data_IF_226573424431
#
_entry.id   IF_226573424431
#
_cell.length_a   1.000
_cell.length_b   1.000
_cell.length_c   1.000
_cell.angle_alpha   90.00
_cell.angle_beta   90.00
_cell.angle_gamma   90.00
#
_symmetry.space_group_name_H-M   'P 1'
#
loop_
_entity.id
_entity.type
_entity.pdbx_description
1 polymer ?
#
# COMPACT_ATOMS: atom_id res chain seq x y z
N UNK A 1 -24.18 7.85 -18.32
CA UNK A 1 -23.12 7.25 -18.24
C UNK A 1 -21.75 7.78 -18.41
N UNK A 2 -20.62 8.49 -17.64
CA UNK A 2 -19.84 8.73 -18.53
C UNK A 2 -19.06 7.99 -19.33
N UNK A 3 -18.99 8.15 -20.71
CA UNK A 3 -17.99 7.29 -21.26
C UNK A 3 -16.85 7.85 -21.27
N UNK A 4 -15.90 6.55 -20.91
CA UNK A 4 -14.71 6.55 -20.45
C UNK A 4 -13.77 6.87 -22.20
N UNK A 5 -12.64 7.98 -21.96
CA UNK A 5 -11.98 8.46 -23.09
C UNK A 5 -11.38 7.19 -23.24
N UNK A 6 -11.24 6.82 -24.81
CA UNK A 6 -10.43 5.67 -25.33
C UNK A 6 -9.39 6.10 -25.57
N UNK A 7 -8.63 7.24 -26.25
CA UNK A 7 -7.28 7.33 -26.32
C UNK A 7 -6.68 6.76 -27.80
N UNK A 8 -8.07 6.27 -28.59
CA UNK A 8 -7.80 5.50 -30.20
C UNK A 8 -8.25 7.05 -31.15
N UNK A 9 -8.21 8.11 -30.90
CA UNK A 9 -7.92 8.80 -31.88
C UNK A 9 -9.61 9.10 -32.33
N UNK A 10 -10.59 8.77 -31.70
CA UNK A 10 -12.04 9.08 -31.99
C UNK A 10 -12.09 10.26 -31.86
N UNK A 11 -11.42 10.99 -30.92
CA UNK A 11 -11.61 12.72 -29.77
C UNK A 11 -11.23 13.32 -30.89
N UNK A 12 -11.77 14.36 -31.74
CA UNK A 12 -11.21 15.53 -32.42
C UNK A 12 -10.31 16.33 -32.30
N UNK A 13 -10.53 16.21 -30.46
CA UNK A 13 -9.61 17.91 -29.49
C UNK A 13 -8.90 16.85 -29.12
N UNK A 14 -8.30 16.16 -29.30
CA UNK A 14 -6.99 15.42 -29.04
C UNK A 14 -5.43 16.94 -29.19
N UNK A 15 -4.93 17.37 -29.03
CA UNK A 15 -4.07 17.71 -29.49
C UNK A 15 -2.53 17.55 -29.34
N UNK A 16 -2.28 16.15 -28.61
CA UNK A 16 -0.78 15.51 -28.79
C UNK A 16 -0.98 13.77 -29.15
N UNK A 17 -0.19 13.33 -29.31
CA UNK A 17 -0.38 11.98 -29.80
C UNK A 17 1.07 11.73 -28.46
N UNK A 18 1.04 10.52 -27.51
CA UNK A 18 2.27 9.64 -27.05
C UNK A 18 2.22 8.43 -27.73
N UNK A 19 3.40 8.17 -27.83
CA UNK A 19 3.84 6.60 -28.62
C UNK A 19 4.43 6.11 -27.47
N UNK A 20 3.89 4.75 -27.01
CA UNK A 20 4.62 4.14 -25.88
C UNK A 20 6.09 3.51 -26.41
N UNK A 21 6.76 2.90 -25.93
CA UNK A 21 8.05 1.99 -26.36
C UNK A 21 7.50 0.98 -27.32
N UNK A 22 6.43 0.65 -27.12
CA UNK A 22 5.95 -0.75 -27.56
C UNK A 22 4.83 -0.40 -29.16
N UNK A 23 5.38 1.15 -29.15
CA UNK A 23 4.70 1.47 -30.91
C UNK A 23 2.87 2.11 -30.57
N UNK A 24 2.59 1.71 -29.38
CA UNK A 24 1.19 2.31 -28.98
C UNK A 24 1.07 3.98 -29.01
N UNK A 25 -0.15 3.87 -29.43
CA UNK A 25 -0.71 5.48 -29.44
C UNK A 25 -1.36 6.04 -28.78
N UNK A 26 -1.58 6.75 -28.04
CA UNK A 26 -2.38 7.90 -27.18
C UNK A 26 -2.92 8.79 -27.57
N UNK A 27 -4.00 8.92 -28.07
CA UNK A 27 -3.84 10.21 -28.43
C UNK A 27 -4.82 10.94 -27.01
N UNK A 28 -4.77 12.58 -26.65
CA UNK A 28 -4.77 12.68 -25.45
C UNK A 28 -4.44 14.62 -25.48
N UNK A 29 -4.82 15.35 -24.55
CA UNK A 29 -5.00 16.86 -24.02
C UNK A 29 -3.65 16.97 -23.85
N UNK A 30 -3.26 18.21 -24.07
CA UNK A 30 -1.72 18.56 -23.30
C UNK A 30 -2.71 19.14 -22.27
N UNK A 31 -3.42 20.41 -22.10
CA UNK A 31 -3.80 20.82 -20.87
C UNK A 31 -4.18 19.80 -19.54
N UNK A 32 -4.78 18.35 -20.05
CA UNK A 32 -5.13 18.13 -18.77
C UNK A 32 -3.78 16.93 -18.24
N UNK A 33 -2.61 16.78 -19.24
CA UNK A 33 -1.60 16.35 -19.02
C UNK A 33 -0.43 17.25 -18.58
N UNK A 34 -0.85 18.14 -18.58
CA UNK A 34 0.21 19.75 -18.25
C UNK A 34 -0.55 19.96 -16.53
N UNK A 35 -1.90 19.79 -16.71
CA UNK A 35 -2.26 20.19 -14.91
C UNK A 35 -1.91 18.71 -14.14
N UNK A 36 -1.82 17.55 -14.18
CA UNK A 36 -1.50 16.11 -13.63
C UNK A 36 0.03 16.34 -13.40
N UNK A 37 0.73 16.64 -14.41
CA UNK A 37 2.33 16.84 -14.39
C UNK A 37 2.93 17.82 -14.65
N UNK A 38 3.54 18.88 -14.21
CA UNK A 38 4.47 19.60 -14.08
C UNK A 38 5.53 19.11 -15.38
N UNK A 39 6.20 18.03 -15.62
CA UNK A 39 7.20 17.18 -16.73
C UNK A 39 6.30 17.50 -17.83
N UNK A 40 5.22 17.06 -18.00
CA UNK A 40 4.36 17.17 -19.25
C UNK A 40 4.36 18.56 -19.57
N UNK A 41 3.54 19.59 -18.74
CA UNK A 41 3.95 20.50 -18.95
C UNK A 41 5.10 21.31 -19.32
N UNK A 42 6.24 20.83 -18.70
CA UNK A 42 7.91 21.68 -19.49
C UNK A 42 7.80 20.96 -21.06
N UNK A 43 7.34 19.71 -20.97
CA UNK A 43 7.52 19.12 -22.19
C UNK A 43 6.89 19.48 -23.42
N UNK A 44 6.03 19.94 -23.40
CA UNK A 44 4.99 20.23 -24.34
C UNK A 44 5.07 21.94 -24.44
N UNK A 45 6.02 23.03 -23.63
CA UNK A 45 6.53 23.94 -24.10
C UNK A 45 7.32 24.05 -24.68
N UNK A 46 8.51 23.33 -24.84
CA UNK A 46 9.97 22.56 -25.21
C UNK A 46 9.28 22.02 -26.81
N UNK A 47 8.37 21.27 -27.15
CA UNK A 47 7.52 20.52 -28.20
C UNK A 47 7.17 21.69 -29.12
N UNK A 48 7.77 21.79 -30.59
CA UNK A 48 7.55 22.79 -31.38
C UNK A 48 6.42 22.06 -32.20
N UNK A 49 5.35 22.68 -32.03
CA UNK A 49 4.55 21.90 -33.46
C UNK A 49 4.87 21.60 -34.82
N UNK A 50 4.55 21.06 -35.39
CA UNK A 50 4.83 19.97 -36.83
C UNK A 50 4.75 21.19 -37.37
N UNK A 51 5.37 21.49 -38.47
CA UNK A 51 5.26 22.48 -39.52
C UNK A 51 4.05 22.22 -40.69
N UNK A 52 3.73 21.23 -40.70
CA UNK A 52 3.04 20.45 -41.68
C UNK A 52 0.86 20.34 -40.98
N UNK A 53 1.01 20.95 -39.83
CA UNK A 53 -0.36 20.99 -39.09
C UNK A 53 -0.72 19.79 -38.73
N UNK A 54 0.34 18.33 -38.34
CA UNK A 54 0.13 17.19 -37.84
C UNK A 54 0.07 17.54 -36.21
N UNK A 55 -0.72 16.47 -35.51
CA UNK A 55 -0.69 16.77 -34.09
C UNK A 55 0.45 16.09 -33.57
N UNK A 56 1.33 17.10 -32.63
CA UNK A 56 2.38 16.70 -32.26
C UNK A 56 2.54 15.04 -31.43
N UNK A 57 3.57 14.64 -31.67
CA UNK A 57 3.73 12.90 -31.90
C UNK A 57 5.11 13.14 -31.09
N UNK A 58 4.99 12.34 -29.59
CA UNK A 58 5.90 12.40 -28.25
C UNK A 58 6.11 10.58 -28.32
N UNK A 59 7.50 10.46 -28.23
CA UNK A 59 7.85 9.05 -28.05
C UNK A 59 8.20 9.18 -26.63
N UNK A 60 7.66 7.78 -25.86
CA UNK A 60 7.93 7.95 -24.35
C UNK A 60 8.41 6.69 -23.97
N UNK A 61 9.26 6.56 -22.93
CA UNK A 61 10.21 5.11 -22.73
C UNK A 61 9.36 4.11 -22.09
N UNK A 62 7.68 4.18 -21.44
CA UNK A 62 6.97 3.27 -20.97
C UNK A 62 6.29 2.55 -21.99
N UNK A 63 5.90 1.32 -21.94
CA UNK A 63 5.23 0.29 -22.55
C UNK A 63 3.86 1.17 -22.40
N UNK A 64 3.23 0.28 -23.34
CA UNK A 64 1.39 0.68 -23.48
C UNK A 64 0.85 0.67 -22.09
N UNK A 65 1.16 -0.48 -21.61
CA UNK A 65 0.07 -0.34 -20.56
C UNK A 65 0.41 0.00 -19.16
N UNK A 66 1.75 0.34 -19.18
CA UNK A 66 1.80 1.69 -18.33
C UNK A 66 0.93 2.97 -18.76
N UNK A 67 1.56 3.58 -19.75
CA UNK A 67 0.71 4.41 -20.06
C UNK A 67 -0.80 4.63 -20.15
N UNK A 68 -1.35 4.10 -20.29
CA UNK A 68 -2.86 4.01 -20.42
C UNK A 68 -2.92 3.64 -18.97
N UNK A 69 -2.45 3.05 -17.85
CA UNK A 69 -3.08 3.31 -16.86
C UNK A 69 -2.98 4.59 -16.06
N UNK A 70 -1.70 5.12 -16.50
CA UNK A 70 -1.62 6.43 -15.60
C UNK A 70 -2.54 7.72 -16.49
N UNK A 71 -3.22 7.14 -17.95
CA UNK A 71 -3.53 8.06 -18.37
C UNK A 71 -5.27 8.27 -17.89
N UNK A 72 -5.42 6.94 -17.40
CA UNK A 72 -7.03 6.65 -16.70
C UNK A 72 -6.74 7.62 -15.32
N UNK A 73 -5.95 7.99 -14.59
CA UNK A 73 -5.90 8.48 -13.36
C UNK A 73 -5.73 9.86 -13.89
N UNK A 74 -5.12 10.39 -15.04
CA UNK A 74 -5.37 11.80 -15.20
C UNK A 74 -7.03 12.43 -15.78
N UNK A 75 -7.31 11.17 -16.22
CA UNK A 75 -8.89 11.73 -16.69
C UNK A 75 -9.62 11.42 -16.18
N UNK A 76 -11.28 11.77 -16.18
CA UNK A 76 -12.23 11.34 -15.62
C UNK A 76 -12.94 10.09 -15.74
N UNK A 77 -12.27 8.78 -15.62
CA UNK A 77 -12.06 7.65 -16.17
C UNK A 77 -12.02 6.47 -15.07
N UNK A 78 -12.80 5.44 -15.02
CA UNK A 78 -12.78 4.34 -14.22
C UNK A 78 -11.47 4.32 -13.97
N UNK A 79 -10.63 3.72 -12.54
CA UNK A 79 -9.30 3.95 -12.28
C UNK A 79 -9.11 2.51 -12.62
N UNK A 80 -7.86 2.32 -13.18
CA UNK A 80 -7.32 1.32 -13.88
C UNK A 80 -6.89 -0.13 -12.60
N UNK A 81 -7.22 -1.26 -12.93
CA UNK A 81 -6.77 -2.14 -11.62
C UNK A 81 -5.60 -2.72 -12.23
N UNK A 82 -5.11 -3.79 -11.30
CA UNK A 82 -3.59 -4.06 -10.96
C UNK A 82 -3.29 -5.26 -11.44
N UNK A 83 -2.87 -6.03 -11.80
CA UNK A 83 -2.67 -7.70 -11.62
C UNK A 83 -2.16 -8.16 -10.66
N UNK A 84 -0.90 -7.49 -10.02
CA UNK A 84 -0.31 -7.63 -8.98
C UNK A 84 0.57 -6.66 -8.70
N UNK A 85 0.93 -6.30 -7.29
CA UNK A 85 1.21 -5.06 -6.47
C UNK A 85 3.01 -4.93 -7.45
N UNK A 86 3.69 -5.40 -7.79
CA UNK A 86 4.76 -5.17 -8.39
C UNK A 86 4.10 -3.98 -10.07
N UNK A 87 2.82 -4.91 -10.40
CA UNK A 87 2.27 -3.66 -11.64
C UNK A 87 2.11 -2.45 -11.19
N UNK A 88 0.97 -2.47 -10.06
CA UNK A 88 1.20 -1.22 -9.08
C UNK A 88 2.23 -0.24 -8.50
N UNK A 89 3.22 -0.90 -8.23
CA UNK A 89 4.26 0.24 -8.04
C UNK A 89 5.21 0.28 -9.27
N UNK A 90 5.38 -0.24 -10.59
CA UNK A 90 6.04 0.43 -11.28
C UNK A 90 5.23 1.83 -11.75
N UNK A 91 4.04 1.60 -11.62
CA UNK A 91 3.05 3.08 -12.74
C UNK A 91 2.95 3.65 -11.58
N UNK A 92 2.89 3.59 -9.82
CA UNK A 92 2.98 4.49 -8.87
C UNK A 92 4.32 5.30 -9.23
N UNK A 93 5.74 4.54 -8.93
CA UNK A 93 6.95 5.05 -8.76
C UNK A 93 7.11 6.23 -10.35
N UNK A 94 6.46 5.43 -11.56
CA UNK A 94 6.68 6.17 -12.88
C UNK A 94 5.95 7.44 -12.55
N UNK A 95 4.95 7.12 -11.82
CA UNK A 95 3.35 8.73 -11.83
C UNK A 95 4.81 9.78 -10.79
N UNK A 96 4.88 9.02 -9.57
CA UNK A 96 5.43 10.14 -8.51
C UNK A 96 7.13 10.48 -8.60
N UNK A 97 8.06 9.83 -9.54
CA UNK A 97 9.07 9.93 -9.73
C UNK A 97 9.57 10.55 -10.83
N UNK A 98 8.93 9.60 -11.94
CA UNK A 98 9.53 10.28 -13.53
C UNK A 98 8.37 11.51 -14.15
N UNK A 99 7.18 11.27 -13.61
CA UNK A 99 6.28 12.76 -14.15
C UNK A 99 5.95 13.36 -13.17
N UNK A 100 6.40 13.34 -11.71
CA UNK A 100 6.23 14.67 -10.71
C UNK A 100 4.44 14.76 -10.18
N UNK A 101 3.81 13.64 -10.25
CA UNK A 101 2.27 13.56 -10.49
C UNK A 101 1.94 12.55 -9.10
N UNK A 102 2.17 13.66 -7.75
CA UNK A 102 1.89 12.78 -6.55
C UNK A 102 0.50 13.07 -6.17
N UNK A 103 -0.38 14.45 -6.55
CA UNK A 103 -1.52 14.26 -6.37
C UNK A 103 -2.33 13.18 -7.64
N UNK A 104 -2.16 12.98 -8.30
CA UNK A 104 -2.45 11.66 -8.95
C UNK A 104 -2.37 10.21 -8.53
N UNK A 105 -0.97 10.21 -7.86
CA UNK A 105 -0.30 9.25 -7.33
C UNK A 105 -1.40 8.27 -6.26
N UNK A 106 -1.93 9.75 -5.65
CA UNK A 106 -3.08 9.52 -4.47
C UNK A 106 -3.84 8.59 -4.57
N UNK A 107 -4.72 8.22 -5.63
CA UNK A 107 -5.54 7.89 -6.45
C UNK A 107 -5.26 6.31 -6.03
N UNK A 108 -3.84 5.42 -6.30
CA UNK A 108 -3.49 4.45 -6.39
C UNK A 108 -4.18 3.87 -4.86
N UNK A 109 -4.15 4.92 -3.77
CA UNK A 109 -4.25 4.26 -2.59
C UNK A 109 -5.42 3.19 -1.77
N UNK A 110 -6.44 3.68 -2.97
CA UNK A 110 -7.32 2.62 -2.64
C UNK A 110 -7.05 1.01 -3.28
N UNK A 111 -6.66 0.72 -4.57
CA UNK A 111 -5.73 -0.66 -5.09
C UNK A 111 -4.84 -0.87 -3.77
N UNK A 112 -3.74 0.06 -3.35
CA UNK A 112 -2.81 -0.73 -2.59
C UNK A 112 -3.44 -0.94 -1.04
N UNK A 113 -4.45 -0.67 -0.31
CA UNK A 113 -5.63 -0.62 0.76
C UNK A 113 -5.72 -2.16 0.10
N UNK A 114 -6.19 -2.55 -0.89
CA UNK A 114 -7.19 -4.09 -1.50
C UNK A 114 -6.05 -4.93 -1.34
N UNK A 115 -4.85 -4.53 -2.04
CA UNK A 115 -3.39 -5.44 -2.09
C UNK A 115 -3.24 -5.92 -0.56
N UNK A 116 -3.42 -4.63 0.63
CA UNK A 116 -3.14 -5.02 2.32
C UNK A 116 -4.47 -5.87 2.51
N UNK A 117 -5.43 -5.90 2.42
CA UNK A 117 -6.88 -7.12 2.73
C UNK A 117 -6.68 -8.08 2.13
N UNK A 118 -6.25 -8.20 1.00
CA UNK A 118 -6.21 -9.60 0.35
C UNK A 118 -5.15 -10.36 1.50
N UNK A 119 -4.29 -9.19 2.18
CA UNK A 119 -3.07 -10.30 2.90
C UNK A 119 -2.10 -11.17 2.34
N UNK A 120 -1.72 -10.89 1.25
CA UNK A 120 -0.91 -11.02 0.60
C UNK A 120 0.59 -10.97 0.11
N UNK A 121 0.42 -9.64 0.90
CA UNK A 121 1.66 -8.97 0.56
C UNK A 121 1.99 -7.18 1.25
N UNK A 122 1.17 -7.61 2.43
CA UNK A 122 1.58 -6.59 3.79
C UNK A 122 2.77 -5.57 3.82
N UNK A 123 4.51 -6.50 3.52
CA UNK A 123 5.20 -6.03 3.43
C UNK A 123 5.35 -4.97 2.44
N UNK A 124 5.44 -5.59 1.02
CA UNK A 124 5.29 -4.35 0.25
C UNK A 124 4.80 -3.27 0.50
N UNK A 125 3.30 -3.52 0.99
CA UNK A 125 2.28 -2.42 0.87
C UNK A 125 2.75 -0.98 1.85
N UNK A 126 3.32 -2.14 2.98
CA UNK A 126 4.25 -1.25 4.09
C UNK A 126 5.32 -0.49 3.48
N UNK A 127 5.96 -0.97 2.74
CA UNK A 127 7.08 -0.27 1.52
C UNK A 127 7.14 0.86 0.98
N UNK A 128 5.86 0.47 -0.19
CA UNK A 128 5.41 1.45 -0.97
C UNK A 128 5.12 2.29 -0.10
N UNK A 129 3.80 2.04 0.54
CA UNK A 129 3.01 3.28 1.38
C UNK A 129 4.38 4.80 2.31
N UNK A 130 5.55 4.23 2.93
CA UNK A 130 6.76 4.71 3.68
C UNK A 130 6.88 5.21 2.74
N UNK A 131 7.92 4.83 1.78
CA UNK A 131 7.89 5.57 0.36
C UNK A 131 7.69 6.78 -0.06
N UNK A 132 6.38 6.07 -0.08
CA UNK A 132 5.25 7.89 -0.59
C UNK A 132 4.81 8.50 0.39
N UNK A 133 5.58 8.54 1.91
CA UNK A 133 4.81 8.97 2.61
C UNK A 133 3.41 8.97 3.33
N UNK A 134 2.72 7.62 2.97
CA UNK A 134 1.49 7.49 3.02
C UNK A 134 1.12 7.08 4.61
N UNK A 135 1.33 8.06 5.86
CA UNK A 135 1.54 7.41 7.20
C UNK A 135 0.88 6.51 7.25
N UNK A 136 -1.11 7.10 7.30
CA UNK A 136 -1.75 6.09 7.37
C UNK A 136 -1.93 4.41 6.89
N UNK A 137 -1.41 4.59 5.30
CA UNK A 137 -1.47 3.48 4.51
C UNK A 137 -0.41 2.17 5.11
N UNK A 138 0.45 3.14 5.54
CA UNK A 138 1.73 2.84 6.23
C UNK A 138 1.85 1.70 7.75
N UNK A 139 0.78 2.57 8.65
CA UNK A 139 0.34 2.39 10.37
C UNK A 139 -0.08 1.41 9.76
N UNK A 140 -1.37 1.21 9.14
CA UNK A 140 -2.50 -0.11 8.62
C UNK A 140 -1.41 -1.33 8.37
N UNK A 141 -0.57 -1.19 7.12
CA UNK A 141 0.43 -1.96 6.61
C UNK A 141 1.49 -2.89 7.66
N UNK A 142 1.66 -1.99 8.23
CA UNK A 142 2.78 -2.52 9.20
C UNK A 142 2.31 -3.21 10.64
N UNK A 143 0.93 -2.57 10.73
CA UNK A 143 -0.57 -3.90 11.71
C UNK A 143 -0.35 -5.19 11.33
N UNK A 144 -0.47 -5.21 10.18
CA UNK A 144 -1.22 -6.91 9.66
C UNK A 144 0.30 -7.68 9.30
N UNK A 145 1.53 -6.61 8.85
CA UNK A 145 3.05 -7.24 9.10
C UNK A 145 3.22 -8.00 10.19
N UNK A 146 3.13 -6.96 11.34
CA UNK A 146 3.37 -7.40 12.63
C UNK A 146 2.46 -8.83 13.08
N UNK A 147 1.24 -8.68 12.82
CA UNK A 147 0.11 -10.00 13.22
C UNK A 147 0.36 -11.16 12.50
N UNK A 148 1.60 -11.14 11.18
CA UNK A 148 1.91 -12.48 11.07
C UNK A 148 3.27 -13.10 11.12
N UNK A 149 3.51 -14.08 10.77
CA UNK A 149 4.86 -14.35 11.36
C UNK A 149 5.90 -14.21 9.95
N UNK A 150 6.49 -13.63 10.25
CA UNK A 150 7.35 -12.78 9.02
C UNK A 150 8.74 -13.41 8.99
N UNK A 151 9.23 -13.98 7.81
CA UNK A 151 10.03 -14.33 7.52
C UNK A 151 10.25 -15.74 7.42
N UNK A 152 9.19 -16.48 6.32
CA UNK A 152 9.21 -17.84 6.81
C UNK A 152 10.23 -17.93 5.27
N UNK A 153 10.56 -19.95 5.50
CA UNK A 153 11.25 -20.45 4.52
C UNK A 153 10.81 -20.22 2.88
N UNK A 154 8.88 -19.94 2.66
CA UNK A 154 8.81 -19.85 1.65
C UNK A 154 8.54 -18.53 1.06
N UNK A 155 8.98 -17.30 2.11
CA UNK A 155 9.01 -16.12 1.70
C UNK A 155 9.98 -15.82 0.15
N UNK A 156 9.02 -15.48 -0.78
CA UNK A 156 9.78 -14.77 -1.96
C UNK A 156 10.60 -13.59 -2.18
N UNK A 157 11.54 -12.78 -2.71
CA UNK A 157 12.55 -11.92 -2.42
C UNK A 157 11.08 -10.58 -2.96
N UNK A 158 11.60 -9.35 -2.30
CA UNK A 158 10.96 -8.29 -2.24
C UNK A 158 11.34 -7.22 -2.54
N UNK A 159 11.37 -6.87 -4.21
CA UNK A 159 12.36 -6.45 -4.90
C UNK A 159 11.68 -4.47 -4.23
N UNK A 160 10.44 -4.89 -3.94
CA UNK A 160 9.94 -3.21 -3.38
C UNK A 160 10.42 -2.60 -2.40
N UNK A 161 11.12 -3.14 -1.46
CA UNK A 161 11.78 -2.85 -0.38
C UNK A 161 13.42 -1.97 -0.43
N UNK A 162 13.73 -2.16 -1.57
CA UNK A 162 15.01 -1.04 -2.23
C UNK A 162 14.19 0.21 -2.38
N UNK A 163 13.16 0.36 -2.46
CA UNK A 163 12.89 2.22 -2.23
C UNK A 163 13.04 2.94 -0.67
N UNK A 164 13.11 1.94 -0.03
CA UNK A 164 13.21 2.28 1.25
C UNK A 164 14.77 2.48 1.27
N UNK A 165 15.24 4.17 1.58
CA UNK A 165 16.63 4.69 1.19
C UNK A 165 17.12 4.07 2.51
N UNK A 166 16.33 3.76 3.87
CA UNK A 166 17.48 3.23 4.89
C UNK A 166 17.02 2.24 5.44
N UNK A 167 17.40 1.17 5.85
CA UNK A 167 17.32 -0.42 5.84
C UNK A 167 17.17 -0.54 7.86
N UNK A 168 17.42 1.09 8.41
CA UNK A 168 17.01 1.17 9.92
C UNK A 168 15.23 0.77 9.66
N UNK A 169 14.83 1.25 8.87
CA UNK A 169 13.12 0.79 8.95
C UNK A 169 12.73 -0.15 8.83
N UNK A 170 12.96 -1.07 8.04
CA UNK A 170 12.58 -2.79 8.18
C UNK A 170 13.00 -3.27 9.50
N UNK A 171 14.75 -2.71 9.84
CA UNK A 171 15.09 -3.16 11.34
C UNK A 171 13.90 -2.41 12.41
N UNK A 172 13.66 -1.48 12.88
CA UNK A 172 12.34 -0.87 13.28
C UNK A 172 11.33 -1.82 13.52
N UNK A 173 10.53 -2.27 12.16
CA UNK A 173 9.82 -3.07 12.21
C UNK A 173 9.51 -4.61 12.69
N UNK A 174 10.92 -5.10 12.35
CA UNK A 174 11.23 -6.50 12.79
C UNK A 174 11.15 -6.32 14.23
N UNK A 175 11.99 -5.14 15.01
CA UNK A 175 12.39 -4.88 16.06
C UNK A 175 10.92 -5.19 16.73
N UNK A 176 9.98 -4.55 16.67
CA UNK A 176 8.84 -4.14 17.07
C UNK A 176 7.50 -5.72 16.95
N UNK A 177 7.76 -6.39 15.80
CA UNK A 177 7.43 -7.52 15.41
C UNK A 177 7.66 -8.24 16.45
N UNK A 178 9.17 -8.90 16.89
CA UNK A 178 9.34 -9.22 17.32
C UNK A 178 9.36 -8.83 19.38
N UNK A 179 8.83 -7.71 19.73
CA UNK A 179 8.70 -7.22 21.05
C UNK A 179 7.51 -7.85 20.89
N UNK A 180 6.55 -7.70 20.06
CA UNK A 180 5.08 -8.49 20.43
C UNK A 180 4.93 -9.39 20.87
N UNK A 181 5.61 -10.74 19.59
CA UNK A 181 5.60 -11.87 19.70
C UNK A 181 6.18 -12.79 20.93
N UNK A 182 7.50 -11.65 21.74
CA UNK A 182 7.79 -11.88 23.07
C UNK A 182 7.00 -11.54 24.45
N UNK A 183 6.43 -10.78 24.01
CA UNK A 183 5.26 -9.92 24.98
C UNK A 183 3.70 -11.23 24.64
N UNK A 184 3.18 -11.54 23.61
CA UNK A 184 2.28 -12.31 23.29
C UNK A 184 2.93 -13.93 23.83
N UNK A 185 4.13 -14.36 23.99
CA UNK A 185 4.67 -15.44 24.10
C UNK A 185 4.22 -15.30 26.06
N UNK A 186 4.56 -14.44 26.47
CA UNK A 186 4.66 -14.28 28.10
C UNK A 186 3.56 -13.84 28.72
N UNK A 187 2.59 -13.72 27.87
CA UNK A 187 1.15 -13.26 28.58
C UNK A 187 0.63 -14.89 28.09
N UNK A 188 0.81 -15.68 27.27
CA UNK A 188 0.14 -16.86 26.96
C UNK A 188 0.95 -18.23 28.11
N UNK A 189 2.22 -17.62 28.31
CA UNK A 189 2.53 -18.63 29.27
C UNK A 189 2.23 -18.10 31.26
N UNK A 190 2.48 -16.87 30.81
CA UNK A 190 1.44 -16.35 32.49
C UNK A 190 -0.03 -16.85 32.97
N UNK A 191 -0.80 -16.48 31.69
CA UNK A 191 -2.20 -17.75 31.23
C UNK A 191 -2.12 -19.23 31.78
N UNK A 192 -1.07 -19.90 31.06
CA UNK A 192 -0.69 -21.08 31.21
C UNK A 192 -0.45 -21.19 32.67
N UNK A 193 0.50 -20.95 32.95
CA UNK A 193 0.77 -21.07 34.45
C UNK A 193 -0.25 -20.80 35.69
N UNK A 194 -1.13 -20.04 35.31
CA UNK A 194 -2.34 -19.52 36.08
C UNK A 194 -3.62 -20.35 35.94
N UNK A 195 -3.47 -20.89 34.79
CA UNK A 195 -4.71 -22.23 34.55
C UNK A 195 -4.27 -23.34 34.89
N UNK A 196 -3.16 -23.91 35.11
CA UNK A 196 -2.60 -24.96 36.22
C UNK A 196 -2.57 -24.64 37.62
N UNK A 197 -2.24 -23.52 37.72
CA UNK A 197 -1.89 -23.28 39.04
C UNK A 197 -3.51 -23.08 39.78
N UNK A 198 -4.37 -22.82 38.79
CA UNK A 198 -6.30 -22.93 39.64
C UNK A 198 -6.65 -24.73 39.35
N UNK A 199 -6.36 -24.98 38.11
CA UNK A 199 -6.83 -26.56 38.30
C UNK A 199 -5.94 -26.91 39.45
N UNK A 200 -4.23 -26.92 39.61
CA UNK A 200 -4.10 -27.75 40.61
C UNK A 200 -4.60 -27.68 42.23
N UNK A 201 -5.18 -25.80 42.36
CA UNK A 201 -5.65 -25.91 43.65
C UNK A 201 -7.29 -26.20 43.53
N UNK A 202 -7.95 -26.43 42.31
CA UNK A 202 -9.34 -27.12 42.13
C UNK A 202 -9.29 -28.31 42.72
N UNK A 203 -8.09 -29.09 42.32
CA UNK A 203 -7.89 -30.48 42.27
C UNK A 203 -7.76 -30.49 43.82
N UNK A 204 -6.58 -29.77 44.35
CA UNK A 204 -6.36 -29.88 45.65
C UNK A 204 -7.67 -29.99 46.76
N UNK A 205 -8.45 -28.71 46.54
CA UNK A 205 -9.68 -28.42 47.44
C UNK A 205 -10.92 -29.80 47.14
N UNK A 206 -10.94 -30.17 46.09
CA UNK A 206 -11.72 -31.73 45.96
C UNK A 206 -11.28 -32.68 46.07
N UNK A 207 -9.75 -32.97 46.56
CA UNK A 207 -9.26 -33.70 47.39
C UNK A 207 -9.60 -33.60 49.17
N UNK A 208 -9.42 -32.87 49.50
CA UNK A 208 -9.52 -32.03 50.95
C UNK A 208 -11.26 -32.05 51.54
N UNK A 209 -12.07 -32.22 50.22
CA UNK A 209 -13.16 -32.16 50.87
C UNK A 209 -14.55 -30.87 51.21
N UNK A 210 -13.30 -30.06 50.76
CA UNK A 210 -13.84 -28.45 50.47
C UNK A 210 -15.17 -28.46 49.82
N UNK A 211 -16.14 -27.95 49.90
CA UNK A 211 -17.58 -26.91 49.30
C UNK A 211 -17.22 -26.15 49.33
N UNK A 212 -16.32 -25.27 48.18
CA UNK A 212 -16.64 -24.13 48.16
C UNK A 212 -17.85 -23.50 47.69
N UNK A 213 -18.71 -22.05 48.07
CA UNK A 213 -19.72 -21.55 47.66
C UNK A 213 -19.48 -20.47 46.37
N UNK A 214 -20.36 -20.89 45.27
CA UNK A 214 -20.11 -20.55 44.28
C UNK A 214 -19.70 -19.00 43.94
N UNK A 215 -20.22 -18.05 45.15
CA UNK A 215 -20.16 -16.50 45.11
C UNK A 215 -19.43 -15.65 44.42
N UNK A 216 -18.27 -15.85 44.25
CA UNK A 216 -16.99 -15.32 44.08
C UNK A 216 -16.11 -15.32 43.08
N UNK A 217 -16.21 -15.84 42.01
CA UNK A 217 -15.73 -15.65 40.66
C UNK A 217 -16.05 -14.95 39.68
N UNK A 218 -17.03 -13.92 39.50
CA UNK A 218 -16.77 -12.54 38.35
C UNK A 218 -16.81 -11.33 39.04
N UNK A 219 -15.19 -10.84 38.97
CA UNK A 219 -15.26 -9.67 38.70
C UNK A 219 -14.70 -8.89 37.43
N UNK A 220 -15.47 -8.28 37.25
CA UNK A 220 -15.32 -7.72 35.76
C UNK A 220 -13.95 -6.83 35.91
N UNK A 221 -12.74 -7.08 34.89
CA UNK A 221 -11.60 -5.79 34.64
C UNK A 221 -12.55 -5.52 32.79
N UNK A 222 -12.98 -3.88 33.06
CA UNK A 222 -13.10 -3.46 32.38
C UNK A 222 -11.57 -2.88 32.07
N UNK A 223 -11.15 -1.98 31.24
CA UNK A 223 -11.57 -1.78 29.96
C UNK A 223 -10.23 -0.91 28.93
N UNK A 224 -9.92 -1.16 28.10
CA UNK A 224 -8.80 -0.42 27.51
C UNK A 224 -8.76 1.03 27.42
N UNK A 225 -7.52 1.80 27.63
CA UNK A 225 -7.33 3.29 27.09
C UNK A 225 -6.00 3.68 27.39
N UNK A 226 -4.50 3.12 26.62
CA UNK A 226 -4.07 3.88 26.44
C UNK A 226 -2.97 3.65 25.06
N UNK A 227 -3.09 3.95 23.86
CA UNK A 227 -2.55 3.34 22.82
C UNK A 227 -2.08 4.58 21.69
N UNK A 228 -2.47 5.75 22.44
CA UNK A 228 -2.25 6.94 21.77
C UNK A 228 -1.06 7.96 21.53
N UNK A 229 0.07 7.25 22.08
CA UNK A 229 1.28 8.40 22.31
C UNK A 229 2.42 7.68 21.60
N UNK A 230 2.53 7.10 20.91
CA UNK A 230 4.10 6.08 20.62
C UNK A 230 4.23 6.31 19.01
N UNK A 231 3.74 7.58 17.92
CA UNK A 231 3.79 7.51 16.74
C UNK A 231 4.38 8.55 16.01
N UNK A 232 4.94 8.99 17.18
CA UNK A 232 6.34 10.51 17.06
C UNK A 232 7.67 10.09 16.87
N UNK A 233 8.37 9.46 16.22
CA UNK A 233 10.12 9.66 15.85
C UNK A 233 10.33 8.67 15.12
#
# INVERSE_FOLDING_TARGET
>A
MITAYTFNGSDTTADVVLVSRNNTRFHAHKFILSLASPVFKDMFLIAQPPADGFIPTIPMDEDGQTIEKILRFCYPTKDPSFKDISEMYHVLVTMARKYLMENVALRTRSELHRFCESGTTPLQVFAIAYAMGWKQEAAVAAEKVIERRLLTLEDDDIPELDILESPRIIYRLLRFHKQRTDDAYKLATLTYSRTISFASIMTFAKMMGMVMPISTLFRKNHGCCTTWKRFEM
#
